data_IF_890417380808
#
_entry.id   IF_890417380808
#
_cell.length_a   1.000
_cell.length_b   1.000
_cell.length_c   1.000
_cell.angle_alpha   90.00
_cell.angle_beta   90.00
_cell.angle_gamma   90.00
#
_symmetry.space_group_name_H-M   'P 1'
#
loop_
_entity.id
_entity.type
_entity.pdbx_description
1 polymer ?
#
# COMPACT_ATOMS: atom_id res chain seq x y z
N UNK A 1 -45.33 19.37 -0.80
CA UNK A 1 -44.92 19.50 -1.91
C UNK A 1 -44.84 17.70 -2.56
N UNK A 2 -44.85 17.00 -1.45
CA UNK A 2 -44.66 15.46 -1.62
C UNK A 2 -46.13 14.80 -2.46
N UNK A 3 -47.35 15.22 -1.62
CA UNK A 3 -48.62 14.83 -2.37
C UNK A 3 -48.80 15.72 -4.05
N UNK A 4 -48.10 16.46 -4.48
CA UNK A 4 -48.06 16.51 -5.83
C UNK A 4 -47.16 15.64 -6.66
N UNK A 5 -45.80 15.54 -5.94
CA UNK A 5 -45.52 14.76 -6.65
C UNK A 5 -45.93 12.95 -6.68
N UNK A 6 -46.46 12.56 -5.39
CA UNK A 6 -47.09 11.02 -6.16
C UNK A 6 -48.23 11.55 -6.69
N UNK A 7 -49.48 12.13 -6.77
CA UNK A 7 -50.20 12.29 -7.79
C UNK A 7 -49.59 12.28 -8.90
N UNK A 8 -48.93 12.94 -9.29
CA UNK A 8 -48.38 13.32 -10.67
C UNK A 8 -47.65 11.79 -11.03
N UNK A 9 -47.09 11.20 -10.00
CA UNK A 9 -46.65 9.96 -10.62
C UNK A 9 -47.62 8.70 -10.30
N UNK A 10 -48.87 8.70 -9.89
CA UNK A 10 -50.21 7.73 -9.74
C UNK A 10 -50.52 8.30 -11.46
N UNK A 11 -50.72 9.17 -11.73
CA UNK A 11 -51.46 9.32 -12.98
C UNK A 11 -50.52 8.52 -14.05
N UNK A 12 -48.87 9.35 -14.18
CA UNK A 12 -48.14 8.57 -15.08
C UNK A 12 -48.46 7.33 -15.04
N UNK A 13 -48.54 6.60 -14.30
CA UNK A 13 -48.52 5.65 -14.23
C UNK A 13 -49.64 4.79 -15.04
N UNK A 14 -51.04 5.10 -14.68
CA UNK A 14 -52.08 4.98 -14.84
C UNK A 14 -52.21 5.10 -16.71
N UNK A 15 -51.64 5.88 -17.02
CA UNK A 15 -51.42 6.27 -18.43
C UNK A 15 -50.78 5.54 -19.50
N UNK A 16 -49.30 4.73 -18.53
CA UNK A 16 -48.92 3.67 -19.59
C UNK A 16 -49.49 2.45 -19.67
N UNK A 17 -49.51 1.84 -20.65
CA UNK A 17 -50.26 0.71 -21.20
C UNK A 17 -49.92 -0.14 -20.60
N UNK A 18 -48.56 -0.73 -19.54
CA UNK A 18 -48.17 -1.97 -19.43
C UNK A 18 -49.37 -1.80 -18.18
N UNK A 19 -49.66 -1.17 -17.58
CA UNK A 19 -50.13 -0.99 -15.70
C UNK A 19 -51.96 -1.58 -16.53
N UNK A 20 -51.93 -2.39 -17.56
CA UNK A 20 -53.39 -2.47 -17.61
C UNK A 20 -53.32 -3.85 -18.11
N UNK A 21 -51.99 -4.56 -18.14
CA UNK A 21 -52.07 -6.19 -18.18
C UNK A 21 -51.93 -7.26 -17.22
N UNK A 22 -52.66 -8.22 -17.00
CA UNK A 22 -52.91 -8.94 -16.10
C UNK A 22 -51.14 -9.56 -15.97
N UNK A 23 -50.69 -9.72 -16.69
CA UNK A 23 -49.15 -10.08 -16.63
C UNK A 23 -48.10 -9.12 -16.11
N UNK A 24 -48.76 -8.48 -15.53
CA UNK A 24 -47.92 -6.73 -15.03
C UNK A 24 -46.98 -7.40 -13.95
N UNK A 25 -47.31 -8.36 -12.86
CA UNK A 25 -46.31 -8.60 -11.87
C UNK A 25 -45.44 -9.66 -12.25
N UNK A 26 -45.71 -10.67 -13.03
CA UNK A 26 -44.53 -11.68 -13.40
C UNK A 26 -44.13 -10.82 -14.47
N UNK A 27 -44.00 -9.72 -15.09
CA UNK A 27 -43.73 -9.07 -16.19
C UNK A 27 -42.30 -7.82 -15.11
N UNK A 28 -43.36 -7.40 -14.10
CA UNK A 28 -42.09 -6.56 -12.93
C UNK A 28 -41.05 -7.70 -12.78
N UNK A 29 -41.18 -8.97 -11.88
CA UNK A 29 -40.54 -9.49 -11.49
C UNK A 29 -39.40 -9.98 -12.55
N UNK A 30 -39.76 -10.79 -13.54
CA UNK A 30 -38.55 -10.78 -14.95
C UNK A 30 -37.50 -9.30 -14.98
N UNK A 31 -38.59 -8.38 -15.00
CA UNK A 31 -37.56 -7.04 -14.81
C UNK A 31 -36.57 -6.68 -13.90
N UNK A 32 -37.11 -6.88 -12.76
CA UNK A 32 -36.23 -6.93 -11.37
C UNK A 32 -35.62 -8.03 -11.59
N UNK A 33 -35.46 -9.12 -11.73
CA UNK A 33 -34.08 -10.10 -12.09
C UNK A 33 -33.56 -9.86 -13.31
N UNK A 34 -33.63 -9.43 -14.66
CA UNK A 34 -33.04 -9.12 -15.29
C UNK A 34 -31.95 -8.09 -14.65
N UNK A 35 -32.44 -6.80 -14.23
CA UNK A 35 -31.40 -5.95 -13.48
C UNK A 35 -30.69 -6.72 -12.43
N UNK A 36 -31.76 -6.96 -11.48
CA UNK A 36 -30.34 -7.49 -10.54
C UNK A 36 -29.19 -8.29 -11.01
N UNK A 37 -29.11 -9.25 -12.37
CA UNK A 37 -28.59 -9.75 -13.08
C UNK A 37 -27.65 -9.32 -13.52
N UNK A 38 -27.99 -7.65 -14.12
CA UNK A 38 -27.13 -6.73 -14.62
C UNK A 38 -26.06 -6.06 -13.73
N UNK A 39 -26.44 -5.67 -12.68
CA UNK A 39 -25.72 -5.26 -11.88
C UNK A 39 -24.88 -6.19 -10.78
N UNK A 40 -25.12 -7.41 -11.16
CA UNK A 40 -24.46 -8.48 -10.33
C UNK A 40 -23.39 -8.79 -11.48
N UNK A 41 -23.17 -8.80 -13.07
CA UNK A 41 -22.77 -8.50 -13.91
C UNK A 41 -21.51 -7.56 -13.92
N UNK A 42 -21.80 -6.42 -13.99
CA UNK A 42 -20.99 -5.35 -13.28
C UNK A 42 -20.07 -5.19 -12.47
N UNK A 43 -20.99 -5.49 -11.22
CA UNK A 43 -19.94 -5.68 -9.62
C UNK A 43 -19.24 -6.72 -9.97
N UNK A 44 -19.30 -8.00 -11.21
CA UNK A 44 -18.32 -9.13 -11.10
C UNK A 44 -16.95 -8.53 -12.22
N UNK A 45 -17.84 -7.45 -13.29
CA UNK A 45 -16.67 -7.20 -14.41
C UNK A 45 -15.37 -5.78 -13.50
N UNK A 46 -16.17 -5.41 -12.47
CA UNK A 46 -15.21 -4.75 -11.88
C UNK A 46 -14.70 -5.28 -11.03
N UNK A 47 -14.92 -6.21 -10.02
CA UNK A 47 -14.04 -7.17 -9.86
C UNK A 47 -13.03 -8.20 -10.36
N UNK A 48 -12.91 -8.21 -11.70
CA UNK A 48 -11.90 -8.35 -12.32
C UNK A 48 -11.07 -7.99 -12.91
N UNK A 49 -11.52 -6.78 -13.35
CA UNK A 49 -10.53 -5.19 -13.43
C UNK A 49 -9.70 -5.08 -12.55
N UNK A 50 -10.26 -4.95 -10.98
CA UNK A 50 -10.00 -4.98 -9.87
C UNK A 50 -8.67 -5.64 -9.76
N UNK A 51 -8.67 -6.82 -9.92
CA UNK A 51 -7.84 -8.59 -9.24
C UNK A 51 -6.75 -8.47 -11.18
N UNK A 52 -6.86 -7.52 -12.22
CA UNK A 52 -5.83 -7.66 -13.02
C UNK A 52 -4.54 -7.37 -12.23
N UNK A 53 -3.77 -8.27 -12.75
CA UNK A 53 -1.99 -8.21 -12.75
C UNK A 53 -1.68 -7.03 -12.68
N UNK A 54 -2.05 -6.55 -13.30
CA UNK A 54 -1.41 -5.38 -13.52
C UNK A 54 -1.13 -4.02 -12.06
N UNK A 55 -2.04 -4.54 -11.48
CA UNK A 55 -1.93 -3.77 -10.23
C UNK A 55 -0.35 -4.00 -9.65
N UNK A 56 0.02 -5.60 -9.09
CA UNK A 56 1.22 -5.64 -9.02
C UNK A 56 2.20 -5.74 -9.86
N UNK A 57 2.06 -5.80 -11.14
CA UNK A 57 2.63 -5.52 -11.83
C UNK A 57 3.84 -4.01 -11.49
N UNK A 58 2.77 -3.21 -11.46
CA UNK A 58 3.36 -1.50 -11.36
C UNK A 58 3.98 -1.62 -10.16
N UNK A 59 3.85 -2.32 -8.94
CA UNK A 59 4.45 -2.29 -8.03
C UNK A 59 5.60 -2.72 -7.55
N UNK A 60 5.92 -3.84 -8.32
CA UNK A 60 6.65 -4.76 -8.48
C UNK A 60 7.97 -3.95 -9.33
N UNK A 61 7.17 -3.40 -10.34
CA UNK A 61 8.30 -2.45 -11.02
C UNK A 61 8.98 -0.99 -10.35
N UNK A 62 7.90 -0.37 -9.71
CA UNK A 62 8.10 0.40 -8.38
C UNK A 62 9.63 0.22 -7.80
N UNK A 63 9.58 -1.02 -6.76
CA UNK A 63 10.44 -1.56 -6.12
C UNK A 63 11.89 -1.82 -7.06
N UNK A 64 11.76 -2.53 -8.11
CA UNK A 64 12.34 -2.59 -8.46
C UNK A 64 13.30 -1.25 -9.08
N UNK A 65 13.13 -0.13 -9.32
CA UNK A 65 13.57 1.17 -9.58
C UNK A 65 14.21 1.61 -8.40
N UNK A 66 13.62 1.29 -6.98
CA UNK A 66 14.32 1.78 -6.20
C UNK A 66 15.25 1.18 -5.65
N UNK A 67 15.17 -0.42 -5.73
CA UNK A 67 16.36 -1.19 -5.77
C UNK A 67 17.95 -0.77 -6.88
N UNK A 68 17.27 -0.45 -8.23
CA UNK A 68 18.30 -0.06 -8.88
C UNK A 68 18.98 1.33 -8.52
N UNK A 69 18.27 2.43 -8.11
CA UNK A 69 18.60 3.73 -7.60
C UNK A 69 19.52 3.28 -6.25
N UNK A 70 19.56 2.69 -5.25
CA UNK A 70 20.18 2.31 -4.63
C UNK A 70 21.47 0.91 -4.64
N UNK A 71 21.41 0.69 -5.97
CA UNK A 71 22.52 -0.24 -6.50
C UNK A 71 22.62 -1.58 -5.75
N UNK A 72 21.06 -2.31 -5.43
CA UNK A 72 21.12 -3.24 -5.12
C UNK A 72 21.24 -4.31 -5.77
N UNK A 73 21.04 -4.01 -7.31
CA UNK A 73 20.97 -4.83 -8.28
C UNK A 73 21.30 -3.56 -9.60
N UNK A 74 21.85 -4.17 -10.66
CA UNK A 74 21.75 -3.55 -12.18
C UNK A 74 20.70 -2.81 -12.74
N UNK A 75 20.96 -2.33 -13.74
CA UNK A 75 19.63 -2.30 -14.59
C UNK A 75 19.04 -3.19 -15.11
N UNK A 76 20.36 -4.45 -15.66
CA UNK A 76 20.00 -5.36 -15.99
C UNK A 76 19.03 -6.82 -14.86
N UNK A 77 18.83 -6.18 -14.18
CA UNK A 77 18.29 -7.12 -12.78
C UNK A 77 18.97 -7.70 -12.28
N UNK A 78 20.67 -7.55 -12.41
CA UNK A 78 21.68 -8.22 -11.89
C UNK A 78 22.28 -8.09 -10.73
N UNK A 79 21.87 -8.78 -9.00
CA UNK A 79 22.12 -8.47 -7.90
C UNK A 79 23.43 -8.33 -7.69
N UNK A 80 23.74 -6.63 -7.10
CA UNK A 80 24.90 -6.51 -6.70
C UNK A 80 25.60 -7.33 -5.45
N UNK A 81 26.38 -6.38 -4.51
CA UNK A 81 26.86 -6.83 -3.87
C UNK A 81 25.55 -6.67 -2.50
N UNK A 82 25.62 -5.12 -2.64
CA UNK A 82 24.36 -4.62 -1.77
C UNK A 82 23.28 -5.67 -1.64
N UNK A 83 22.54 -6.03 -2.77
CA UNK A 83 21.71 -7.07 -2.87
C UNK A 83 21.93 -8.83 -1.96
N UNK A 84 23.03 -9.18 -2.89
CA UNK A 84 23.62 -10.24 -1.70
C UNK A 84 23.65 -10.01 -0.24
N UNK A 85 24.37 -8.96 0.39
CA UNK A 85 23.87 -8.70 2.08
C UNK A 85 22.62 -8.25 2.16
N UNK A 86 21.84 -7.75 1.62
CA UNK A 86 20.85 -7.52 1.89
C UNK A 86 19.54 -8.70 2.30
N UNK A 87 19.80 -10.00 1.15
CA UNK A 87 19.01 -10.99 1.07
C UNK A 87 19.67 -11.92 2.34
N UNK A 88 20.64 -11.72 2.84
CA UNK A 88 20.82 -12.61 4.27
C UNK A 88 20.29 -11.63 5.62
N UNK A 89 19.63 -10.60 5.49
CA UNK A 89 19.22 -10.18 6.83
C UNK A 89 17.42 -10.30 6.22
N UNK A 90 16.90 -11.30 7.30
CA UNK A 90 15.82 -11.71 7.07
C UNK A 90 14.73 -10.97 8.70
N UNK A 91 14.95 -9.70 9.37
CA UNK A 91 14.67 -9.49 10.50
C UNK A 91 15.10 -7.72 10.32
N UNK A 92 14.08 -6.99 10.74
CA UNK A 92 14.71 -5.56 10.21
C UNK A 92 14.68 -4.86 9.41
N UNK A 93 14.96 -3.63 8.73
CA UNK A 93 14.52 -2.63 7.22
C UNK A 93 16.17 -3.59 6.70
N UNK A 94 16.17 -4.27 5.94
CA UNK A 94 17.53 -4.66 4.92
C UNK A 94 18.48 -3.61 4.24
N UNK A 95 17.01 -2.74 3.48
CA UNK A 95 17.92 -1.64 3.03
C UNK A 95 18.48 -0.77 3.80
N UNK A 96 18.31 -0.04 4.97
CA UNK A 96 18.90 0.79 6.04
C UNK A 96 20.18 0.09 6.68
N UNK A 97 19.54 -1.43 6.91
CA UNK A 97 20.77 -2.05 7.54
C UNK A 97 22.11 -2.66 6.69
N UNK A 98 22.00 -2.35 5.65
CA UNK A 98 22.97 -2.86 4.79
C UNK A 98 23.67 -1.56 4.20
N UNK A 99 22.81 -0.32 4.17
CA UNK A 99 23.60 0.61 3.91
C UNK A 99 24.41 1.32 4.97
N UNK A 100 23.54 1.41 6.22
CA UNK A 100 24.59 1.58 7.33
C UNK A 100 25.62 1.08 7.51
N UNK A 101 25.68 -0.63 7.46
CA UNK A 101 26.82 -1.81 7.53
C UNK A 101 27.76 -1.49 6.63
N UNK A 102 27.68 -0.65 4.89
CA UNK A 102 28.44 -0.57 4.28
C UNK A 102 29.12 0.70 4.16
N UNK A 103 28.55 2.06 5.14
CA UNK A 103 28.77 3.33 5.27
C UNK A 103 29.86 3.49 6.80
N UNK A 104 29.91 1.79 7.18
CA UNK A 104 30.72 2.09 8.42
C UNK A 104 30.07 2.42 9.89
N UNK A 105 28.72 2.51 9.62
CA UNK A 105 28.17 3.40 10.87
C UNK A 105 28.43 2.03 12.01
N UNK A 106 28.43 1.12 12.12
CA UNK A 106 28.07 0.13 13.44
C UNK A 106 29.81 -0.05 14.17
N UNK A 107 31.03 0.16 13.24
CA UNK A 107 31.96 0.38 13.38
C UNK A 107 32.56 1.01 14.87
N UNK A 108 31.73 2.22 15.00
CA UNK A 108 32.13 3.00 16.15
C UNK A 108 31.70 2.70 17.26
N UNK A 109 30.78 1.50 17.98
CA UNK A 109 29.91 1.26 18.97
C UNK A 109 30.22 0.10 19.59
N UNK A 110 30.22 -0.28 20.57
CA UNK A 110 30.53 -1.45 21.56
C UNK A 110 29.36 -1.91 21.83
N UNK A 111 29.86 -3.83 21.74
CA UNK A 111 28.98 -4.45 21.91
C UNK A 111 27.47 -3.95 22.13
N UNK A 112 27.54 -3.58 23.85
CA UNK A 112 26.55 -3.08 24.72
C UNK A 112 25.91 -2.07 23.96
N UNK A 113 26.50 -1.15 22.74
CA UNK A 113 25.53 0.06 22.10
C UNK A 113 25.42 -0.52 21.15
N UNK A 114 25.96 -1.59 20.48
CA UNK A 114 25.32 -2.07 19.06
C UNK A 114 23.88 -3.13 19.46
N UNK A 115 23.99 -3.39 20.49
CA UNK A 115 22.52 -4.29 20.91
C UNK A 115 21.16 -3.34 21.08
N UNK A 116 21.77 -2.06 21.96
CA UNK A 116 20.90 -1.12 22.12
C UNK A 116 20.07 -0.28 20.50
N UNK A 117 21.38 0.05 19.73
CA UNK A 117 21.08 0.76 18.28
C UNK A 117 20.56 -0.80 17.58
N UNK A 118 20.49 -1.72 17.36
CA UNK A 118 19.93 -3.15 16.64
C UNK A 118 18.86 -3.50 17.13
N UNK A 119 18.07 -2.59 18.80
CA UNK A 119 16.77 -2.99 19.15
C UNK A 119 16.25 -1.93 18.38
N UNK A 120 16.12 -1.11 17.92
CA UNK A 120 15.53 -0.10 17.03
C UNK A 120 14.94 -0.66 15.59
N UNK A 121 15.40 -1.90 15.28
CA UNK A 121 15.18 -2.84 13.99
C UNK A 121 14.28 -3.54 14.70
N UNK A 122 14.18 -4.16 15.49
CA UNK A 122 13.40 -5.52 16.06
C UNK A 122 12.40 -5.11 16.62
N UNK A 123 12.17 -3.66 17.03
CA UNK A 123 11.15 -3.87 18.67
C UNK A 123 9.80 -3.32 17.60
N UNK A 124 8.80 -3.83 17.62
CA UNK A 124 7.35 -3.62 16.62
C UNK A 124 6.70 -2.92 17.89
N UNK A 125 6.72 -2.89 18.97
CA UNK A 125 5.72 -2.45 19.91
C UNK A 125 6.29 -0.87 20.52
N UNK A 126 5.37 -0.09 20.41
CA UNK A 126 5.24 1.16 21.51
C UNK A 126 5.26 0.86 23.31
N UNK A 127 6.03 0.70 23.62
CA UNK A 127 6.43 1.08 25.07
C UNK A 127 5.82 2.39 25.70
N UNK A 128 5.60 1.91 27.01
CA UNK A 128 4.71 2.98 27.71
C UNK A 128 5.87 4.00 28.72
N UNK A 129 7.12 3.74 28.44
CA UNK A 129 8.61 4.38 29.05
C UNK A 129 8.45 5.53 28.33
N UNK A 130 7.90 6.50 29.17
CA UNK A 130 7.92 7.65 28.85
C UNK A 130 8.96 8.86 28.27
N UNK A 131 10.22 8.58 29.33
CA UNK A 131 11.72 9.38 29.34
C UNK A 131 12.60 8.52 29.73
N UNK A 132 13.25 8.22 28.49
CA UNK A 132 14.67 7.45 28.38
C UNK A 132 15.76 8.61 28.14
N UNK A 133 16.64 8.83 29.50
CA UNK A 133 17.49 9.83 29.01
C UNK A 133 18.66 9.23 28.36
N UNK A 134 19.23 8.63 26.90
CA UNK A 134 19.91 8.50 26.41
C UNK A 134 21.21 9.00 26.50
N UNK A 135 22.53 7.99 26.38
CA UNK A 135 23.73 8.38 26.00
C UNK A 135 24.04 9.61 24.77
N UNK A 136 24.48 10.93 24.66
CA UNK A 136 24.96 11.23 23.85
C UNK A 136 25.47 10.93 22.50
N UNK A 137 26.21 9.86 22.57
CA UNK A 137 26.48 8.43 21.48
C UNK A 137 25.25 7.99 20.98
N UNK A 138 24.07 7.77 21.81
CA UNK A 138 23.09 7.06 21.52
C UNK A 138 22.27 7.60 20.71
N UNK A 139 21.96 9.22 21.41
CA UNK A 139 21.35 9.95 20.66
C UNK A 139 21.45 10.68 19.00
N UNK A 140 23.13 10.52 18.87
CA UNK A 140 23.58 10.98 17.67
C UNK A 140 23.25 9.53 16.91
N UNK A 141 23.49 8.54 17.23
CA UNK A 141 23.11 6.84 16.09
C UNK A 141 21.81 7.34 16.05
N UNK A 142 20.91 7.41 16.73
CA UNK A 142 19.36 7.39 16.44
C UNK A 142 18.81 8.42 15.46
N UNK A 143 19.30 9.74 15.57
CA UNK A 143 19.46 10.97 14.81
C UNK A 143 20.08 10.45 13.18
N UNK A 144 21.13 9.78 13.41
CA UNK A 144 21.81 9.24 11.86
C UNK A 144 20.76 8.34 11.18
N UNK A 145 20.00 7.04 12.02
CA UNK A 145 19.26 6.11 11.49
C UNK A 145 18.55 7.02 10.58
N UNK A 146 17.46 7.75 11.35
CA UNK A 146 16.57 8.81 11.16
C UNK A 146 16.69 9.75 9.48
N UNK A 147 17.83 10.03 9.50
CA UNK A 147 18.28 11.04 8.33
C UNK A 147 18.54 9.77 7.33
N UNK A 148 19.33 8.91 7.41
CA UNK A 148 19.31 7.47 6.34
C UNK A 148 17.83 6.90 6.02
N UNK A 149 16.67 6.52 6.93
CA UNK A 149 15.81 6.64 6.93
C UNK A 149 14.93 7.62 6.20
N UNK A 150 14.85 8.48 6.10
CA UNK A 150 14.17 9.99 5.84
C UNK A 150 14.71 9.81 3.83
N UNK A 151 16.28 9.81 4.01
CA UNK A 151 17.04 9.80 2.57
C UNK A 151 16.49 8.73 1.73
N UNK A 152 16.06 7.49 2.23
CA UNK A 152 15.66 6.27 1.43
C UNK A 152 14.20 6.47 1.12
N UNK A 153 13.46 6.65 2.05
CA UNK A 153 12.46 7.43 1.67
C UNK A 153 12.06 8.76 0.65
N UNK A 154 13.07 9.55 0.36
CA UNK A 154 13.13 10.60 -0.72
C UNK A 154 13.42 10.13 -1.75
N UNK A 155 14.31 9.21 -2.15
CA UNK A 155 14.22 7.92 -3.45
C UNK A 155 13.20 7.53 -3.77
N UNK A 156 12.10 7.22 -2.90
CA UNK A 156 10.92 6.37 -3.58
C UNK A 156 9.89 7.63 -3.34
N UNK A 157 10.22 8.79 -3.61
CA UNK A 157 9.28 10.49 -3.98
C UNK A 157 9.14 10.26 -5.35
N UNK A 158 7.63 10.48 -6.09
CA UNK A 158 7.76 10.87 -7.44
C UNK A 158 8.49 11.74 -7.90
N UNK A 159 8.84 12.83 -7.44
CA UNK A 159 9.79 13.80 -8.12
C UNK A 159 10.63 13.03 -9.21
N UNK A 160 11.38 12.34 -8.87
CA UNK A 160 12.52 11.53 -9.36
C UNK A 160 11.84 10.30 -10.25
N UNK A 161 10.53 10.60 -11.14
CA UNK A 161 10.22 9.78 -11.61
C UNK A 161 10.36 10.74 -13.01
N UNK A 162 11.22 10.77 -13.65
CA UNK A 162 11.24 11.28 -14.91
C UNK A 162 12.58 10.40 -15.88
#
# INVERSE_FOLDING_TARGET
MLCKTINLLKARMAMNPISKRADLDSLIDRFNWKATNLRKLEDIRERINRTDSLSHFDELRARKRLLRRLCFCSEDDTIALKGRIACEISTGDELVLTELLLDGFFSQFSPVQLAGVMSCFVAEKQTKHHKINLSPAMKKAIKSIHVRFSLLLMINSPVFTN
#
